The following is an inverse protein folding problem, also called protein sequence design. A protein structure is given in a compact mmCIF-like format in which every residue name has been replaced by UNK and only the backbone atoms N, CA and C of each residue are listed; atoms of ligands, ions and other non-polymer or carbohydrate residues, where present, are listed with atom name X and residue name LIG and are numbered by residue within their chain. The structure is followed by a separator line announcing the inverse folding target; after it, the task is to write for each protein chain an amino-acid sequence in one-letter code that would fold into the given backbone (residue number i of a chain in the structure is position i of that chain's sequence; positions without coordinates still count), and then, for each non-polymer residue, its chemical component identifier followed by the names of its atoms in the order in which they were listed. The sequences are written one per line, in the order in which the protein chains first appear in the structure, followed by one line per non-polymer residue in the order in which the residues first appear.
data_IF_854612045333
#
_entry.id   IF_854612045333
#
_cell.length_a   1.000
_cell.length_b   1.000
_cell.length_c   1.000
_cell.angle_alpha   90.00
_cell.angle_beta   90.00
_cell.angle_gamma   90.00
#
_symmetry.space_group_name_H-M   'P 1'
#
loop_
_entity.id
_entity.type
_entity.pdbx_description
1 polymer ?
#
# COMPACT_ATOMS: atom_id res chain seq x y z
N UNK A 1 -1.15 -13.58 -26.39
CA UNK A 1 -0.82 -12.61 -26.15
C UNK A 1 -1.58 -11.75 -25.20
N UNK A 2 -2.21 -12.39 -24.08
CA UNK A 2 -3.01 -11.60 -22.81
C UNK A 2 -2.31 -12.32 -21.38
N UNK A 3 -1.09 -12.99 -21.41
CA UNK A 3 -0.94 -13.73 -19.90
C UNK A 3 -0.08 -13.27 -18.63
N UNK A 4 0.78 -12.04 -19.71
CA UNK A 4 1.90 -10.71 -18.49
C UNK A 4 0.59 -9.70 -18.14
N UNK A 5 -0.29 -9.57 -18.92
CA UNK A 5 -1.31 -8.39 -18.09
C UNK A 5 -2.14 -9.21 -17.27
N UNK A 6 -2.23 -10.53 -17.80
CA UNK A 6 -3.00 -10.77 -16.86
C UNK A 6 -2.39 -11.59 -15.25
N UNK A 7 -1.41 -12.05 -15.51
CA UNK A 7 -0.30 -11.88 -13.76
C UNK A 7 0.30 -10.42 -13.88
N UNK A 8 0.33 -9.45 -14.13
CA UNK A 8 0.43 -7.85 -13.75
C UNK A 8 -0.84 -7.92 -12.74
N UNK A 9 -2.23 -7.59 -13.38
CA UNK A 9 -3.25 -7.55 -12.65
C UNK A 9 -3.67 -8.73 -11.71
N UNK A 10 -2.81 -9.76 -11.67
CA UNK A 10 -2.83 -10.50 -10.23
C UNK A 10 -2.24 -10.52 -9.41
N UNK A 11 -1.05 -10.15 -10.24
CA UNK A 11 0.18 -9.41 -8.43
C UNK A 11 -0.55 -8.08 -8.11
N UNK A 12 -0.90 -7.40 -8.84
CA UNK A 12 -1.14 -6.13 -8.34
C UNK A 12 -2.40 -6.14 -7.12
N UNK A 13 -3.29 -7.31 -7.61
CA UNK A 13 -4.62 -7.28 -6.75
C UNK A 13 -4.15 -8.17 -5.36
N UNK A 14 -2.75 -8.90 -5.28
CA UNK A 14 -2.36 -9.54 -4.60
C UNK A 14 -2.20 -8.92 -3.28
N UNK A 15 -0.92 -7.50 -3.98
CA UNK A 15 0.08 -6.59 -3.35
C UNK A 15 -1.68 -5.79 -2.22
N UNK A 16 -2.38 -5.03 -3.41
CA UNK A 16 -3.27 -4.43 -3.27
C UNK A 16 -4.06 -5.17 -1.82
N UNK A 17 -4.58 -6.03 -1.82
CA UNK A 17 -5.67 -7.34 -0.98
C UNK A 17 -4.12 -7.05 0.06
N UNK A 18 -2.97 -7.56 0.46
CA UNK A 18 -1.95 -7.41 1.66
C UNK A 18 -2.13 -6.62 1.96
N UNK A 19 -1.20 -5.29 1.51
CA UNK A 19 -1.20 -4.02 2.24
C UNK A 19 -2.61 -3.09 2.89
N UNK A 20 -3.82 -3.39 1.97
CA UNK A 20 -4.82 -3.04 2.75
C UNK A 20 -5.24 -4.09 3.73
N UNK A 21 -5.12 -4.91 3.67
CA UNK A 21 -4.85 -6.30 5.17
C UNK A 21 -3.69 -5.81 6.65
N UNK A 22 -2.65 -4.93 6.41
CA UNK A 22 -1.42 -4.67 6.91
C UNK A 22 -2.22 -3.44 7.31
N UNK A 23 -2.36 -2.26 6.90
CA UNK A 23 -2.89 -1.03 7.11
C UNK A 23 -3.87 -1.54 8.22
N UNK A 24 -4.85 -1.66 7.76
CA UNK A 24 -6.06 -2.16 8.40
C UNK A 24 -5.91 -2.49 10.11
N UNK A 25 -5.05 -3.98 10.47
CA UNK A 25 -4.76 -4.07 11.39
C UNK A 25 -3.53 -3.28 12.27
N UNK A 26 -2.68 -2.48 11.60
CA UNK A 26 -1.78 -1.30 12.27
C UNK A 26 -2.66 -0.08 13.13
N UNK A 27 -3.75 -0.07 12.58
CA UNK A 27 -4.94 0.97 12.47
C UNK A 27 -5.89 0.57 13.53
N UNK A 28 -5.58 -0.42 14.07
CA UNK A 28 -6.68 -1.24 15.25
C UNK A 28 -5.73 -0.46 16.72
N UNK A 29 -7.46 -0.03 17.81
CA UNK A 29 -6.69 0.12 18.89
C UNK A 29 -6.36 -0.99 19.61
N UNK A 30 -6.67 -2.13 19.59
CA UNK A 30 -6.48 -3.18 20.21
C UNK A 30 -5.08 -3.76 19.41
N UNK A 31 -4.00 -2.96 18.46
CA UNK A 31 -3.10 -3.89 18.39
C UNK A 31 -2.38 -4.36 19.05
N UNK A 32 -2.15 -5.81 18.78
CA UNK A 32 -1.09 -6.76 19.36
C UNK A 32 -0.04 -6.98 18.22
N UNK A 33 1.37 -7.06 18.42
CA UNK A 33 2.48 -7.10 17.67
C UNK A 33 2.68 -8.93 16.88
N UNK A 34 2.14 -9.64 18.02
CA UNK A 34 2.13 -11.55 18.26
C UNK A 34 1.33 -11.60 16.97
N UNK A 35 -0.05 -10.92 17.20
CA UNK A 35 -1.55 -11.47 16.60
C UNK A 35 -0.79 -10.50 15.21
N UNK A 36 -0.23 -9.21 14.68
CA UNK A 36 0.16 -9.10 13.68
C UNK A 36 1.08 -9.56 12.69
N UNK A 37 2.16 -10.42 13.30
CA UNK A 37 3.23 -11.23 12.92
C UNK A 37 2.84 -12.44 12.21
N UNK A 38 2.01 -12.81 13.12
CA UNK A 38 1.21 -14.17 12.59
C UNK A 38 0.47 -13.88 11.38
N UNK A 39 -0.07 -12.90 11.60
CA UNK A 39 -1.62 -12.29 10.44
C UNK A 39 -0.56 -12.19 8.98
N UNK A 40 0.81 -11.49 9.30
CA UNK A 40 1.73 -11.28 8.08
C UNK A 40 2.47 -12.63 7.68
N UNK A 41 2.76 -13.14 8.53
CA UNK A 41 3.50 -14.27 7.87
C UNK A 41 2.42 -15.65 7.09
N UNK A 42 1.07 -15.26 7.42
CA UNK A 42 -0.05 -15.90 6.80
C UNK A 42 -0.33 -15.72 5.92
N UNK A 43 0.05 -14.37 5.33
CA UNK A 43 -0.71 -13.70 4.22
C UNK A 43 0.76 -13.62 3.16
N UNK A 44 1.89 -13.39 3.33
CA UNK A 44 3.42 -13.74 2.97
C UNK A 44 3.53 -15.17 2.10
N UNK A 45 2.94 -16.47 2.76
CA UNK A 45 2.73 -17.71 2.22
C UNK A 45 1.37 -17.57 0.78
N UNK A 46 0.87 -16.40 0.90
CA UNK A 46 -0.41 -16.76 0.30
C UNK A 46 0.46 -16.01 -1.25
N UNK A 47 0.97 -14.59 -0.92
CA UNK A 47 1.90 -13.49 -1.71
C UNK A 47 2.86 -14.24 -2.59
N UNK A 48 3.80 -14.90 -1.80
CA UNK A 48 5.09 -15.88 -2.41
C UNK A 48 4.46 -16.85 -3.58
N UNK A 49 2.73 -17.38 -3.65
CA UNK A 49 2.66 -18.21 -4.64
C UNK A 49 2.07 -17.26 -5.62
N UNK A 50 2.56 -15.68 -6.19
CA UNK A 50 1.64 -15.08 -7.07
C UNK A 50 3.09 -15.20 -7.73
N UNK A 51 3.33 -15.31 -9.13
CA UNK A 51 4.40 -14.66 -10.31
C UNK A 51 4.24 -13.03 -10.00
N UNK A 52 5.45 -12.67 -9.72
CA UNK A 52 6.06 -11.38 -9.51
C UNK A 52 5.87 -10.46 -10.84
N UNK A 53 5.60 -9.56 -11.06
CA UNK A 53 5.56 -8.55 -12.41
C UNK A 53 5.97 -7.41 -12.46
N UNK A 54 6.61 -6.96 -13.37
CA UNK A 54 6.95 -5.57 -13.54
C UNK A 54 5.57 -4.80 -13.08
N UNK A 55 6.49 -4.04 -12.60
CA UNK A 55 5.59 -2.40 -12.23
C UNK A 55 6.29 -1.31 -12.63
N UNK A 56 5.58 -0.06 -13.35
CA UNK A 56 6.13 0.39 -13.99
C UNK A 56 5.78 2.53 -13.11
N UNK A 57 4.24 2.05 -12.81
CA UNK A 57 4.19 3.06 -12.42
C UNK A 57 4.30 3.56 -10.97
N UNK A 58 4.22 4.33 -10.45
CA UNK A 58 5.04 5.20 -9.07
C UNK A 58 4.51 4.45 -8.34
N UNK A 59 2.92 4.81 -8.33
CA UNK A 59 2.02 3.70 -7.08
C UNK A 59 2.41 2.23 -6.94
N UNK A 60 2.39 1.92 -7.95
CA UNK A 60 2.17 0.22 -8.24
C UNK A 60 3.95 0.26 -7.26
N UNK A 61 4.86 0.59 -7.94
CA UNK A 61 6.10 0.54 -7.17
C UNK A 61 6.37 0.72 -5.80
N UNK A 62 5.48 1.56 -5.39
CA UNK A 62 5.95 2.30 -3.82
C UNK A 62 4.47 1.41 -3.14
N UNK A 63 3.97 0.72 -3.91
CA UNK A 63 2.90 -0.76 -3.20
C UNK A 63 3.62 -1.93 -2.91
N UNK A 64 4.48 -1.77 -3.92
CA UNK A 64 5.29 -3.08 -3.49
C UNK A 64 6.47 -2.80 -2.60
N UNK A 65 7.09 -1.62 -2.63
CA UNK A 65 7.85 -1.58 -1.43
C UNK A 65 7.17 -1.11 -0.17
N UNK A 66 5.98 -1.05 0.29
CA UNK A 66 5.70 -0.89 1.31
C UNK A 66 5.41 -2.03 1.62
N UNK A 67 4.74 -3.81 0.46
CA UNK A 67 4.66 -4.41 0.67
C UNK A 67 5.64 -5.31 1.56
N UNK A 68 7.19 -5.55 0.84
CA UNK A 68 8.38 -5.78 1.14
C UNK A 68 8.96 -5.36 2.55
N UNK A 69 8.39 -3.95 2.88
CA UNK A 69 8.58 -3.16 4.10
C UNK A 69 7.86 -4.02 5.36
N UNK A 70 6.77 -4.01 4.61
CA UNK A 70 5.82 -4.53 5.87
C UNK A 70 6.65 -6.35 6.22
N UNK A 71 6.93 -6.83 5.77
CA UNK A 71 7.73 -8.64 5.63
C UNK A 71 8.54 -8.56 6.66
N UNK A 72 9.37 -7.18 6.35
CA UNK A 72 10.38 -7.36 6.97
C UNK A 72 10.96 -6.25 8.61
N UNK A 73 10.08 -5.02 8.93
CA UNK A 73 9.69 -4.88 9.68
C UNK A 73 8.36 -4.71 10.68
N UNK A 74 9.02 -4.97 12.26
CA UNK A 74 8.07 -5.47 13.21
C UNK A 74 8.04 -3.61 13.85
N UNK A 75 8.10 -2.23 13.05
CA UNK A 75 7.82 -1.14 13.62
C UNK A 75 6.54 -0.55 13.86
N UNK A 76 5.33 -0.57 14.42
CA UNK A 76 3.98 -0.12 14.33
C UNK A 76 4.33 1.46 13.16
N UNK A 77 4.94 2.11 14.12
CA UNK A 77 4.97 4.05 13.86
C UNK A 77 5.60 3.46 12.14
N UNK A 78 6.92 3.15 11.89
CA UNK A 78 7.69 3.26 10.57
C UNK A 78 6.54 2.45 9.50
N UNK A 79 5.83 1.59 9.91
CA UNK A 79 4.69 0.73 9.10
C UNK A 79 3.88 1.48 8.70
N UNK A 80 3.28 2.61 9.63
CA UNK A 80 1.95 3.72 9.76
C UNK A 80 2.14 4.71 8.75
N UNK A 81 3.87 5.55 8.95
CA UNK A 81 4.26 6.04 8.12
C UNK A 81 4.42 5.53 6.97
N UNK A 82 4.93 4.50 6.27
CA UNK A 82 5.05 4.11 4.95
C UNK A 82 3.53 3.52 4.47
N UNK A 83 2.63 3.60 5.07
CA UNK A 83 1.01 3.57 4.90
C UNK A 83 0.75 4.99 4.10
N UNK A 84 0.60 5.68 5.19
CA UNK A 84 0.40 7.20 5.03
C UNK A 84 1.02 7.73 3.40
N UNK A 85 2.41 7.43 3.99
CA UNK A 85 2.96 7.56 2.05
C UNK A 85 2.48 7.33 0.99
N UNK A 86 2.09 6.08 1.08
CA UNK A 86 1.73 5.09 -0.02
C UNK A 86 0.26 5.62 -0.47
N UNK A 87 -1.16 5.76 0.85
CA UNK A 87 -2.36 6.72 0.54
C UNK A 87 -2.31 8.13 -0.32
N UNK A 88 -0.90 9.06 0.26
CA UNK A 88 -0.48 10.19 -0.42
C UNK A 88 -0.48 10.22 -2.11
N UNK A 89 0.67 9.43 -2.71
CA UNK A 89 0.88 8.98 -3.58
C UNK A 89 -0.61 8.26 -4.72
N UNK A 90 -1.75 7.58 -3.85
CA UNK A 90 -2.49 6.80 -4.13
C UNK A 90 -3.61 8.04 -4.41
N UNK A 91 -3.69 9.08 -3.85
CA UNK A 91 -4.66 10.02 -4.08
C UNK A 91 -4.02 11.61 -4.70
N UNK A 92 -2.69 11.21 -4.57
CA UNK A 92 -1.76 12.59 -5.63
C UNK A 92 -2.44 12.90 -7.41
N UNK A 93 -3.18 12.15 -7.86
CA UNK A 93 -3.76 12.56 -8.64
C UNK A 93 -5.31 13.10 -8.83
N UNK A 94 -5.88 12.94 -7.62
CA UNK A 94 -7.16 13.36 -6.79
C UNK A 94 -6.78 14.50 -5.84
N UNK A 95 -5.91 14.71 -6.01
CA UNK A 95 -5.29 15.72 -4.19
C UNK A 95 -4.95 17.11 -5.10
N UNK A 96 -6.29 17.88 -5.29
CA UNK A 96 -6.29 19.48 -5.60
C UNK A 96 -6.08 20.18 -4.48
N UNK A 97 -5.00 20.73 -4.60
CA UNK A 97 -4.50 21.67 -3.56
C UNK A 97 -5.67 23.15 -3.82
N UNK A 98 -7.10 22.96 -3.67
CA UNK A 98 -8.18 23.98 -3.49
C UNK A 98 -7.74 24.62 -2.73
N UNK A 99 -6.69 24.79 -1.99
CA UNK A 99 -6.39 25.97 -0.35
C UNK A 99 -5.88 27.02 -1.36
N UNK A 100 -5.23 27.23 -2.53
CA UNK A 100 -4.65 28.39 -2.98
C UNK A 100 -5.27 28.90 -3.79
N UNK A 101 -6.83 29.29 -4.63
CA UNK A 101 -7.76 29.96 -5.17
C UNK A 101 -8.06 30.97 -3.79
N UNK A 102 -7.12 31.95 -4.35
CA UNK A 102 -6.74 33.25 -3.34
C UNK A 102 -8.78 33.77 -4.05
N UNK A 103 -9.65 34.06 -3.17
CA UNK A 103 -10.67 35.03 -3.54
C UNK A 103 -9.93 35.89 -4.74
N UNK A 104 -10.34 36.44 -5.43
CA UNK A 104 -10.54 38.02 -6.50
C UNK A 104 -11.11 38.44 -4.96
N UNK A 105 -10.87 39.48 -4.49
CA UNK A 105 -11.36 40.78 -3.62
C UNK A 105 -11.97 41.39 -5.19
N UNK A 106 -12.73 41.51 -4.76
CA UNK A 106 -13.31 42.53 -5.29
C UNK A 106 -13.08 43.79 -6.14
N UNK A 107 -13.01 44.08 -7.25
CA UNK A 107 -13.37 45.69 -7.55
C UNK A 107 -14.27 45.45 -8.47
#
# INVERSE_FOLDING_TARGET
MNDDKFKRVRYLRALEKFAKLVIRNLKREDFDTTKFDILVKKNTQILEKIEPAYLDQPYTKSLCEFVNFALNSHDKTELLKAANNLDKLKNSRNYKKEKHKKGNYDE
#
